data_IF_675437085879
#
_entry.id   IF_675437085879
#
_cell.length_a   1.000
_cell.length_b   1.000
_cell.length_c   1.000
_cell.angle_alpha   90.00
_cell.angle_beta   90.00
_cell.angle_gamma   90.00
#
_symmetry.space_group_name_H-M   'P 1'
#
loop_
_entity.id
_entity.type
_entity.pdbx_description
1 polymer ?
#
# COMPACT_ATOMS: atom_id res chain seq x y z
N UNK A 1 13.47 1.86 -14.54
CA UNK A 1 13.88 0.78 -14.08
C UNK A 1 13.18 1.11 -12.78
N UNK A 2 12.89 1.57 -11.57
CA UNK A 2 11.88 1.55 -10.41
C UNK A 2 10.48 1.77 -10.37
N UNK A 3 10.07 2.40 -11.47
CA UNK A 3 8.31 1.90 -12.20
C UNK A 3 8.19 0.56 -12.12
N UNK A 4 8.59 -0.18 -13.06
CA UNK A 4 8.96 -1.48 -13.61
C UNK A 4 8.80 -2.48 -11.89
N UNK A 5 9.79 -2.60 -11.67
CA UNK A 5 9.92 -2.93 -10.11
C UNK A 5 8.73 -3.04 -9.32
N UNK A 6 8.27 -1.62 -8.97
CA UNK A 6 6.93 -1.16 -8.07
C UNK A 6 5.81 -2.39 -8.66
N UNK A 7 5.45 -1.93 -10.41
CA UNK A 7 4.65 -2.46 -11.11
C UNK A 7 4.45 -3.99 -11.12
N UNK A 8 5.91 -4.71 -10.99
CA UNK A 8 6.00 -6.05 -10.70
C UNK A 8 5.67 -6.59 -9.20
N UNK A 9 5.90 -6.21 -8.36
CA UNK A 9 5.12 -6.36 -7.18
C UNK A 9 3.79 -6.23 -6.93
N UNK A 10 3.16 -4.99 -7.59
CA UNK A 10 1.56 -4.97 -7.25
C UNK A 10 1.02 -5.99 -8.52
N UNK A 11 1.94 -6.75 -9.37
CA UNK A 11 1.00 -7.94 -9.84
C UNK A 11 1.38 -8.91 -9.48
N UNK A 12 2.68 -9.19 -8.67
CA UNK A 12 2.97 -10.27 -8.10
C UNK A 12 1.24 -10.36 -7.17
N UNK A 13 1.96 -9.54 -6.19
CA UNK A 13 0.54 -9.47 -4.93
C UNK A 13 -0.86 -9.86 -5.39
N UNK A 14 -1.16 -9.12 -6.50
CA UNK A 14 -2.26 -9.31 -7.26
C UNK A 14 -2.67 -10.67 -7.69
N UNK A 15 -1.69 -11.29 -7.97
CA UNK A 15 -1.82 -12.65 -8.75
C UNK A 15 -1.61 -13.70 -7.31
N UNK A 16 -1.09 -13.17 -6.76
CA UNK A 16 -0.92 -14.87 -5.00
C UNK A 16 -1.78 -14.29 -4.68
N UNK A 17 -2.21 -13.15 -4.20
CA UNK A 17 -2.87 -13.12 -2.82
C UNK A 17 -4.88 -12.73 -3.07
N UNK A 18 -4.75 -12.93 -4.65
CA UNK A 18 -5.77 -12.43 -5.22
C UNK A 18 -6.62 -10.81 -5.06
N UNK A 19 -7.95 -10.43 -5.52
CA UNK A 19 -7.99 -9.38 -5.10
C UNK A 19 -8.40 -8.93 -3.06
N UNK A 20 -8.11 -10.32 -2.44
CA UNK A 20 -8.61 -10.64 -1.53
C UNK A 20 -7.63 -9.10 -0.21
N UNK A 21 -6.78 -8.87 -0.95
CA UNK A 21 -5.82 -8.10 0.49
C UNK A 21 -6.07 -6.67 0.17
N UNK A 22 -7.55 -6.63 0.70
CA UNK A 22 -8.11 -5.66 1.00
C UNK A 22 -7.83 -5.01 2.33
N UNK A 23 -6.82 -3.76 2.02
CA UNK A 23 -6.45 -3.63 3.46
C UNK A 23 -7.47 -2.69 4.41
N UNK A 24 -8.75 -2.04 3.37
CA UNK A 24 -9.88 -1.48 3.75
C UNK A 24 -11.55 -2.12 3.34
N UNK A 25 -12.07 -2.39 4.80
CA UNK A 25 -13.53 -3.23 3.78
C UNK A 25 -14.25 -2.44 3.93
N UNK A 26 -14.26 -1.47 3.59
CA UNK A 26 -14.78 -0.04 2.81
C UNK A 26 -14.86 0.51 2.00
N UNK A 27 -13.42 -0.04 1.00
CA UNK A 27 -13.12 0.14 -0.08
C UNK A 27 -12.60 -1.11 -1.19
N UNK A 28 -13.37 -2.43 -1.18
CA UNK A 28 -12.96 -3.27 -2.05
C UNK A 28 -11.75 -2.88 -3.23
N UNK A 29 -11.92 -1.99 -4.15
CA UNK A 29 -11.20 -1.12 -5.29
C UNK A 29 -9.83 -0.71 -4.88
N UNK A 30 -9.88 -0.56 -3.70
CA UNK A 30 -8.26 -0.24 -2.48
C UNK A 30 -7.43 -0.94 -2.18
N UNK A 31 -7.02 -2.01 -2.75
CA UNK A 31 -5.83 -2.91 -2.52
C UNK A 31 -4.46 -2.19 -2.45
N UNK A 32 -3.92 -2.63 -1.55
CA UNK A 32 -2.45 -2.50 -1.94
C UNK A 32 -1.31 -2.74 -2.78
N UNK A 33 -2.28 -3.96 -3.52
CA UNK A 33 -1.79 -4.52 -4.80
C UNK A 33 -2.22 -3.51 -5.83
N UNK A 34 -3.39 -3.12 -6.18
CA UNK A 34 -3.77 -1.88 -6.91
C UNK A 34 -3.39 -0.49 -6.84
N UNK A 35 -2.56 -0.17 -5.68
CA UNK A 35 -2.24 0.82 -5.25
C UNK A 35 -0.73 0.69 -5.87
N UNK A 36 -0.19 -0.36 -5.85
CA UNK A 36 1.34 -0.40 -6.28
C UNK A 36 1.23 -0.47 -7.43
N UNK A 37 0.36 -1.30 -8.56
CA UNK A 37 -0.10 -1.36 -9.92
C UNK A 37 -0.14 0.77 -10.12
N UNK A 38 -1.16 1.21 -9.61
CA UNK A 38 -1.47 2.43 -9.95
C UNK A 38 -0.41 3.26 -10.08
N UNK A 39 0.34 3.38 -9.01
CA UNK A 39 1.88 4.18 -8.76
C UNK A 39 3.15 3.68 -9.13
N UNK A 40 2.94 2.63 -9.58
CA UNK A 40 4.03 1.96 -10.28
C UNK A 40 4.14 2.10 -12.31
N UNK A 41 2.62 2.53 -12.52
CA UNK A 41 2.21 2.50 -13.66
C UNK A 41 2.75 3.75 -14.17
N UNK A 42 2.33 5.21 -13.45
CA UNK A 42 2.38 6.24 -13.00
C UNK A 42 3.84 6.84 -13.51
N UNK A 43 4.48 5.88 -12.19
CA UNK A 43 6.36 6.48 -12.08
C UNK A 43 6.77 5.81 -13.60
N UNK A 44 6.89 4.33 -14.32
CA UNK A 44 7.03 3.86 -15.05
C UNK A 44 6.71 4.70 -16.34
N UNK A 45 5.43 5.60 -16.88
CA UNK A 45 5.18 6.78 -17.34
C UNK A 45 6.12 8.08 -17.35
N UNK A 46 6.17 8.31 -16.24
CA UNK A 46 7.05 9.36 -16.09
C UNK A 46 8.55 8.92 -16.08
N UNK A 47 8.91 8.42 -15.85
CA UNK A 47 10.67 8.17 -16.27
C UNK A 47 10.85 7.60 -17.74
N UNK A 48 9.66 6.83 -18.74
CA UNK A 48 10.25 7.06 -20.06
C UNK A 48 9.99 8.21 -20.47
N UNK A 49 9.54 9.06 -20.28
CA UNK A 49 9.26 10.56 -20.72
C UNK A 49 10.49 11.62 -20.35
N UNK A 50 10.84 10.83 -19.23
CA UNK A 50 12.00 11.82 -18.98
C UNK A 50 13.40 10.96 -19.59
N UNK A 51 13.60 9.66 -19.79
CA UNK A 51 14.54 9.32 -20.39
C UNK A 51 14.49 9.56 -22.09
N UNK A 52 13.44 9.77 -22.34
CA UNK A 52 13.48 9.88 -24.54
C UNK A 52 13.37 11.75 -23.95
N UNK A 53 13.18 12.56 -23.19
CA UNK A 53 13.22 13.63 -22.96
C UNK A 53 15.00 13.88 -23.31
N UNK A 54 15.93 13.69 -22.49
CA UNK A 54 16.91 13.58 -22.23
C UNK A 54 17.85 12.91 -23.26
N UNK A 55 17.56 11.84 -23.79
CA UNK A 55 18.27 11.02 -25.28
C UNK A 55 18.27 11.86 -26.58
N UNK A 56 17.55 13.12 -26.57
CA UNK A 56 16.60 13.85 -27.73
C UNK A 56 17.41 14.91 -27.72
N UNK A 57 18.57 15.09 -26.73
CA UNK A 57 19.50 16.76 -27.01
C UNK A 57 20.17 16.22 -28.18
N UNK A 58 20.41 14.82 -28.40
CA UNK A 58 22.09 14.51 -28.89
C UNK A 58 22.00 14.46 -30.50
N UNK A 59 21.05 14.79 -31.73
CA UNK A 59 21.34 14.98 -32.70
C UNK A 59 19.52 15.43 -33.28
N UNK A 60 19.93 16.01 -34.64
CA UNK A 60 18.81 16.97 -35.45
C UNK A 60 17.91 15.92 -36.80
N UNK A 61 16.44 16.07 -36.38
CA UNK A 61 15.91 15.87 -37.51
C UNK A 61 15.06 14.53 -37.91
N UNK A 62 13.83 14.65 -37.72
CA UNK A 62 12.91 13.41 -38.75
C UNK A 62 11.97 12.61 -38.49
N UNK A 63 12.32 11.82 -36.97
CA UNK A 63 11.27 11.16 -36.16
C UNK A 63 10.38 12.14 -35.61
N UNK A 64 10.57 13.27 -35.36
CA UNK A 64 9.81 14.29 -34.70
C UNK A 64 8.52 14.47 -35.15
N UNK A 65 7.67 14.26 -35.89
CA UNK A 65 6.58 14.63 -36.24
C UNK A 65 5.20 14.03 -36.15
N UNK A 66 5.20 12.57 -35.53
CA UNK A 66 4.34 11.74 -35.16
C UNK A 66 3.88 12.19 -33.62
N UNK A 67 5.12 12.15 -32.70
CA UNK A 67 4.71 13.16 -31.57
C UNK A 67 4.72 14.59 -31.55
N UNK A 68 5.12 14.99 -32.04
CA UNK A 68 5.52 16.01 -32.05
C UNK A 68 3.71 16.87 -32.43
N UNK A 69 2.61 16.19 -32.57
CA UNK A 69 1.43 16.41 -32.35
C UNK A 69 0.89 16.66 -30.66
N UNK A 70 1.53 15.83 -30.25
CA UNK A 70 1.56 16.01 -28.32
C UNK A 70 2.67 17.09 -28.04
N UNK A 71 3.77 17.03 -28.40
CA UNK A 71 4.99 17.97 -27.93
C UNK A 71 5.24 19.29 -28.62
N UNK A 72 4.28 19.47 -29.43
CA UNK A 72 4.80 21.26 -30.18
C UNK A 72 3.88 21.97 -29.74
N UNK A 73 4.60 22.53 -28.59
CA UNK A 73 4.42 23.52 -28.14
C UNK A 73 6.37 24.07 -27.58
N UNK A 74 6.71 24.94 -28.40
CA UNK A 74 8.31 25.30 -27.83
C UNK A 74 8.29 25.93 -26.12
N UNK A 75 7.59 25.15 -25.52
CA UNK A 75 7.35 25.72 -23.92
C UNK A 75 7.31 24.40 -22.96
N UNK A 76 8.03 23.10 -23.88
CA UNK A 76 7.63 21.93 -23.13
C UNK A 76 8.91 21.38 -21.55
N UNK A 77 10.05 21.48 -22.29
CA UNK A 77 10.87 21.55 -20.92
C UNK A 77 10.92 22.18 -19.83
N UNK A 78 10.04 23.59 -20.12
CA UNK A 78 9.74 24.47 -18.95
C UNK A 78 8.32 23.82 -18.37
N UNK A 79 7.66 23.10 -19.01
CA UNK A 79 6.22 22.50 -18.47
C UNK A 79 6.78 21.18 -17.53
N UNK A 80 7.47 20.19 -18.34
CA UNK A 80 8.31 18.70 -17.53
C UNK A 80 8.69 19.44 -16.05
N UNK A 81 9.66 20.60 -15.97
CA UNK A 81 9.89 21.36 -15.15
C UNK A 81 9.27 21.91 -13.97
N UNK A 82 8.35 22.43 -14.53
CA UNK A 82 7.22 22.90 -13.71
C UNK A 82 5.57 22.17 -13.30
N UNK A 83 5.94 20.85 -13.94
CA UNK A 83 4.90 19.56 -13.47
C UNK A 83 5.81 19.08 -12.74
N UNK A 84 7.33 19.06 -12.29
CA UNK A 84 7.76 18.41 -11.40
C UNK A 84 7.60 19.22 -9.93
N UNK A 85 7.54 20.52 -10.21
CA UNK A 85 7.34 21.38 -9.47
C UNK A 85 6.29 21.73 -8.94
N UNK A 86 5.21 21.84 -9.31
CA UNK A 86 3.94 21.57 -9.17
C UNK A 86 3.59 20.11 -8.26
N UNK A 87 4.53 19.22 -8.46
CA UNK A 87 4.24 18.00 -7.57
C UNK A 87 4.82 17.87 -6.28
N UNK A 88 6.23 18.56 -6.59
CA UNK A 88 7.02 18.87 -4.96
C UNK A 88 6.28 19.88 -4.20
N UNK A 89 5.77 20.96 -4.62
CA UNK A 89 4.39 21.85 -3.80
C UNK A 89 3.13 21.29 -3.38
N UNK A 90 2.82 20.05 -4.31
CA UNK A 90 1.71 19.42 -3.99
C UNK A 90 2.11 18.64 -2.92
N UNK A 91 3.17 17.97 -2.80
CA UNK A 91 3.67 16.48 -2.35
C UNK A 91 4.08 17.30 -1.01
N UNK A 92 4.80 18.61 -0.55
CA UNK A 92 4.64 19.28 0.68
C UNK A 92 3.59 19.79 0.96
N UNK A 93 2.34 19.83 0.40
CA UNK A 93 1.05 20.22 0.80
C UNK A 93 0.80 19.26 1.61
N UNK A 94 0.21 18.00 1.08
CA UNK A 94 -0.20 16.75 1.27
C UNK A 94 0.56 16.16 2.80
N UNK A 95 2.28 16.57 2.65
CA UNK A 95 2.91 15.83 4.03
C UNK A 95 2.50 17.41 5.27
N UNK A 96 1.99 18.09 4.89
CA UNK A 96 1.93 19.24 5.84
C UNK A 96 0.24 19.01 6.58
N UNK A 97 -0.84 18.68 5.57
CA UNK A 97 -2.00 18.03 5.56
C UNK A 97 -1.86 16.92 7.01
N UNK A 98 -0.91 15.48 5.79
CA UNK A 98 -0.62 14.56 6.89
C UNK A 98 -0.56 15.21 8.58
N UNK A 99 0.33 15.73 8.98
CA UNK A 99 1.38 15.96 10.09
C UNK A 99 0.15 16.55 10.94
N UNK A 100 -0.30 17.66 10.09
CA UNK A 100 -1.52 18.42 10.92
C UNK A 100 -2.89 17.62 10.99
N UNK A 101 -3.27 16.40 10.83
CA UNK A 101 -4.20 15.80 10.82
C UNK A 101 -4.08 14.51 11.53
N UNK A 102 -2.88 13.95 11.69
CA UNK A 102 -1.87 12.72 12.14
C UNK A 102 -2.84 12.09 12.72
N UNK A 103 -3.51 12.83 14.52
CA UNK A 103 -3.60 12.16 14.75
C UNK A 103 -5.69 11.62 14.84
N UNK A 104 -6.17 12.58 14.01
CA UNK A 104 -7.23 11.89 13.22
C UNK A 104 -7.31 10.51 12.12
N UNK A 105 -6.30 11.11 11.00
CA UNK A 105 -5.68 9.84 10.36
C UNK A 105 -5.45 8.18 11.53
N UNK A 106 -4.81 8.35 11.89
CA UNK A 106 -4.58 7.63 12.77
C UNK A 106 -5.97 6.79 13.46
N UNK A 107 -6.65 7.66 13.99
CA UNK A 107 -7.96 7.05 14.55
C UNK A 107 -9.18 6.65 13.56
N UNK A 108 -8.94 6.97 12.14
CA UNK A 108 -9.48 6.52 11.26
C UNK A 108 -9.08 4.97 10.48
N UNK A 109 -7.47 5.04 10.36
CA UNK A 109 -6.35 3.77 10.22
C UNK A 109 -7.07 2.72 10.97
N UNK A 110 -6.98 3.33 12.55
CA UNK A 110 -7.03 1.87 13.46
C UNK A 110 -8.92 1.62 13.05
N UNK A 111 -9.91 2.45 13.11
CA UNK A 111 -10.94 2.29 12.92
C UNK A 111 -11.46 1.31 11.78
N UNK A 112 -10.44 1.15 10.46
CA UNK A 112 -10.31 0.63 9.58
C UNK A 112 -9.95 -0.60 9.38
N UNK A 113 -9.15 -0.81 10.22
CA UNK A 113 -7.92 -2.38 11.00
C UNK A 113 -9.01 -3.19 11.75
N UNK A 114 -9.61 -2.38 12.73
CA UNK A 114 -10.36 -2.81 13.50
C UNK A 114 -11.68 -3.88 12.88
N UNK A 115 -12.39 -3.07 11.53
CA UNK A 115 -13.36 -3.19 10.68
C UNK A 115 -12.70 -4.53 9.84
N UNK A 116 -11.02 -4.59 9.36
CA UNK A 116 -10.52 -5.82 8.74
C UNK A 116 -10.67 -6.94 10.10
N UNK A 117 -10.26 -6.91 11.36
CA UNK A 117 -10.20 -7.66 11.95
C UNK A 117 -11.71 -8.27 12.16
N UNK A 118 -12.50 -7.70 12.40
CA UNK A 118 -14.56 -8.47 12.66
C UNK A 118 -14.20 -9.26 11.21
N UNK A 119 -13.53 -9.52 9.68
CA UNK A 119 -13.46 -10.29 8.72
C UNK A 119 -12.51 -11.33 9.11
N UNK A 120 -11.37 -11.39 10.07
CA UNK A 120 -10.70 -12.70 9.85
C UNK A 120 -11.74 -14.09 10.17
N UNK A 121 -10.89 -14.88 9.81
CA UNK A 121 -11.52 -16.23 9.43
C UNK A 121 -13.17 -16.65 8.87
N UNK A 122 -13.89 -15.51 8.23
CA UNK A 122 -14.65 -15.43 7.37
C UNK A 122 -15.08 -16.23 6.30
N UNK A 123 -15.88 -16.69 5.57
CA UNK A 123 -15.62 -17.41 4.72
C UNK A 123 -15.69 -16.71 3.30
N UNK A 124 -14.80 -16.62 2.24
CA UNK A 124 -14.48 -15.72 1.52
C UNK A 124 -13.42 -14.85 1.46
N UNK A 125 -12.85 -14.72 3.15
CA UNK A 125 -11.66 -13.40 3.55
C UNK A 125 -10.69 -14.54 3.67
N UNK A 126 -10.32 -15.57 2.69
CA UNK A 126 -8.81 -16.42 3.05
C UNK A 126 -7.41 -15.87 2.88
N UNK A 127 -7.78 -14.54 1.83
CA UNK A 127 -6.24 -13.89 2.00
C UNK A 127 -6.26 -12.76 2.79
N UNK A 128 -7.48 -11.75 3.13
CA UNK A 128 -7.22 -11.03 4.42
C UNK A 128 -6.54 -12.09 5.85
N UNK A 129 -7.14 -13.07 6.01
CA UNK A 129 -6.77 -13.65 7.37
C UNK A 129 -5.16 -14.31 7.28
N UNK A 130 -4.75 -14.72 5.95
CA UNK A 130 -3.61 -14.81 5.61
C UNK A 130 -2.29 -13.43 5.76
N UNK A 131 -3.08 -12.47 5.15
CA UNK A 131 -1.98 -11.09 5.43
C UNK A 131 -2.40 -10.81 6.67
N UNK A 132 -3.18 -11.26 8.07
CA UNK A 132 -3.09 -10.80 8.94
C UNK A 132 -2.13 -11.68 9.81
N UNK A 133 -1.72 -13.18 9.96
CA UNK A 133 -1.91 -14.06 10.09
C UNK A 133 0.11 -13.99 9.64
N UNK A 134 0.65 -13.36 8.73
CA UNK A 134 1.60 -13.04 8.20
C UNK A 134 2.39 -11.73 8.71
N UNK A 135 1.21 -10.54 8.94
CA UNK A 135 1.44 -8.94 9.48
C UNK A 135 1.82 -9.38 10.86
N UNK A 136 1.44 -9.90 11.70
CA UNK A 136 1.36 -10.32 13.11
C UNK A 136 2.53 -11.39 13.69
N UNK A 137 3.13 -12.12 12.58
CA UNK A 137 4.56 -13.20 12.90
C UNK A 137 5.31 -12.34 12.47
N UNK A 138 5.17 -11.92 11.25
CA UNK A 138 6.63 -10.58 11.08
C UNK A 138 6.39 -9.57 11.87
N UNK A 139 5.82 -8.76 12.01
CA UNK A 139 6.03 -7.55 13.35
C UNK A 139 6.23 -8.02 14.44
N UNK A 140 6.06 -9.20 15.33
CA UNK A 140 5.56 -9.65 16.23
C UNK A 140 4.79 -8.74 17.29
N UNK A 141 3.37 -8.77 16.72
CA UNK A 141 2.59 -7.88 17.03
C UNK A 141 1.17 -8.27 17.17
N UNK A 142 0.24 -8.08 18.24
CA UNK A 142 -0.92 -8.66 18.16
C UNK A 142 -2.25 -7.63 18.42
N UNK A 143 -3.32 -7.76 17.54
CA UNK A 143 -4.18 -6.29 17.57
C UNK A 143 -3.41 -5.68 16.77
N UNK A 144 -4.29 -4.44 16.95
CA UNK A 144 -4.57 -3.14 16.11
C UNK A 144 -4.03 -2.34 16.74
N UNK A 145 -4.59 -2.11 18.40
CA UNK A 145 -4.17 -1.23 19.43
C UNK A 145 -3.54 -2.17 20.22
N UNK A 146 -4.34 -3.16 20.60
CA UNK A 146 -3.84 -4.14 21.56
C UNK A 146 -4.15 -5.58 21.48
N UNK A 147 -3.85 -7.04 22.44
CA UNK A 147 -4.30 -8.39 22.12
C UNK A 147 -5.51 -8.28 22.64
N UNK A 148 -6.54 -6.99 23.33
CA UNK A 148 -7.65 -7.23 23.37
C UNK A 148 -8.65 -6.86 22.56
N UNK A 149 -8.28 -6.59 21.68
CA UNK A 149 -9.26 -5.82 20.28
C UNK A 149 -9.39 -7.70 19.37
N UNK A 150 -8.79 -8.93 19.51
CA UNK A 150 -9.08 -9.99 19.45
C UNK A 150 -9.86 -10.63 20.11
N UNK A 151 -10.34 -10.37 21.45
CA UNK A 151 -11.34 -10.31 22.07
C UNK A 151 -12.83 -9.97 22.20
N UNK A 152 -12.81 -9.03 21.56
CA UNK A 152 -13.73 -8.41 20.41
C UNK A 152 -14.13 -9.52 19.62
N UNK A 153 -13.32 -9.76 18.59
CA UNK A 153 -13.64 -10.32 17.67
C UNK A 153 -14.16 -11.93 17.71
N UNK A 154 -13.41 -12.62 19.26
CA UNK A 154 -13.50 -13.75 18.97
C UNK A 154 -14.66 -13.69 20.54
N UNK A 155 -14.95 -13.11 20.76
CA UNK A 155 -15.82 -13.25 22.13
C UNK A 155 -15.68 -13.92 23.15
N UNK A 156 -14.27 -14.03 23.31
CA UNK A 156 -13.85 -14.41 24.30
C UNK A 156 -11.97 -14.40 24.75
N UNK A 157 -11.43 -14.62 25.66
CA UNK A 157 -10.46 -14.10 25.91
C UNK A 157 -9.27 -15.47 25.56
N UNK A 158 -9.11 -15.13 23.98
CA UNK A 158 -8.28 -16.01 23.32
C UNK A 158 -7.63 -14.92 21.90
N UNK A 159 -6.48 -15.03 21.35
CA UNK A 159 -5.48 -14.37 20.51
C UNK A 159 -5.83 -15.17 19.12
N UNK A 160 -5.46 -15.54 17.87
CA UNK A 160 -5.02 -15.84 17.00
C UNK A 160 -3.46 -16.66 16.77
N UNK A 161 -3.50 -17.69 17.04
CA UNK A 161 -1.80 -18.49 17.14
C UNK A 161 -0.77 -17.54 16.24
N UNK A 162 -1.28 -17.04 15.45
CA UNK A 162 0.07 -15.86 15.02
C UNK A 162 0.18 -15.51 15.75
N UNK A 163 -0.42 -14.85 17.08
CA UNK A 163 0.37 -13.83 17.68
C UNK A 163 1.43 -14.43 19.03
N UNK A 164 1.71 -15.90 18.80
CA UNK A 164 2.54 -16.39 20.15
C UNK A 164 3.58 -16.27 19.55
N UNK A 165 4.54 -15.98 20.82
CA UNK A 165 5.78 -15.99 21.03
C UNK A 165 6.93 -17.01 20.16
N UNK A 166 6.43 -18.28 20.29
CA UNK A 166 6.57 -19.28 19.93
C UNK A 166 5.44 -20.17 19.24
N UNK A 167 5.79 -20.47 17.90
CA UNK A 167 4.51 -21.33 16.95
C UNK A 167 4.17 -22.38 18.08
N UNK A 168 2.74 -22.58 18.46
CA UNK A 168 2.45 -24.01 19.11
C UNK A 168 1.25 -24.25 18.72
N UNK A 169 0.92 -25.04 18.48
CA UNK A 169 -0.98 -25.39 18.29
C UNK A 169 -1.58 -24.27 19.52
N UNK A 170 -2.72 -23.74 19.17
CA UNK A 170 -3.83 -23.30 20.73
C UNK A 170 -3.28 -22.41 21.07
N UNK A 171 -1.65 -22.18 21.18
CA UNK A 171 -1.48 -21.27 22.20
C UNK A 171 -2.47 -20.44 22.42
N UNK A 172 -2.89 -19.48 21.65
CA UNK A 172 -3.18 -18.33 21.73
C UNK A 172 -4.96 -18.82 22.74
N UNK A 173 -5.17 -19.64 23.57
CA UNK A 173 -6.21 -20.23 24.28
C UNK A 173 -5.60 -20.44 25.82
N UNK A 174 -4.42 -20.09 25.39
CA UNK A 174 -3.75 -20.85 26.52
C UNK A 174 -3.19 -19.39 27.80
N UNK A 175 -2.35 -19.47 28.98
CA UNK A 175 -2.16 -18.38 29.65
C UNK A 175 -1.42 -17.13 29.10
N UNK A 176 -1.58 -15.72 29.47
CA UNK A 176 -1.24 -14.57 29.21
C UNK A 176 0.19 -14.07 28.79
N UNK A 177 0.95 -15.23 29.04
CA UNK A 177 2.88 -14.96 28.93
C UNK A 177 2.84 -15.60 27.36
N UNK A 178 1.98 -16.49 26.75
CA UNK A 178 2.44 -16.85 25.66
C UNK A 178 2.23 -15.86 24.01
N UNK A 179 1.96 -14.62 24.18
CA UNK A 179 1.45 -14.09 23.19
C UNK A 179 1.71 -12.77 23.60
N UNK A 180 2.19 -11.93 21.85
CA UNK A 180 2.82 -10.53 22.39
C UNK A 180 1.20 -9.28 22.55
N UNK A 181 2.29 -9.04 24.05
CA UNK A 181 1.20 -7.88 24.41
C UNK A 181 1.97 -6.96 23.65
N UNK A 182 1.10 -5.90 23.05
CA UNK A 182 1.50 -4.69 22.72
C UNK A 182 1.79 -3.85 23.67
#
# INVERSE_FOLDING_TARGET
LGGCGILGVGVWLSVTQGNFATLSSSLPSLSAANLLIAVGTITMVIGCLGCVGAVKESRPLLLTVAIARVIKDSRCDSLFFILLLLIFFLEILFIMLFFIYQDEIDHYAQRDLKKGLQLFGTEGNVGLTNAWMIVQTDFRCCGVTNHTDWFEVYNTTRVPDSCCLEYSDNCGLDNPGTWWTA
#
